data_IF_747977331646
#
_entry.id   IF_747977331646
#
_cell.length_a   1.000
_cell.length_b   1.000
_cell.length_c   1.000
_cell.angle_alpha   90.00
_cell.angle_beta   90.00
_cell.angle_gamma   90.00
#
_symmetry.space_group_name_H-M   'P 1'
#
loop_
_entity.id
_entity.type
_entity.pdbx_description
1 polymer ?
#
# COMPACT_ATOMS: atom_id res chain seq x y z
N UNK A 1 1.65 22.40 -17.69
CA UNK A 1 2.09 21.45 -16.66
C UNK A 1 1.05 20.48 -15.97
N UNK A 2 0.03 19.66 -16.77
CA UNK A 2 -1.03 18.95 -16.16
C UNK A 2 -0.82 17.92 -16.33
N UNK A 3 -0.34 17.01 -17.59
CA UNK A 3 -0.22 15.60 -17.93
C UNK A 3 0.33 14.91 -17.26
N UNK A 4 1.13 14.79 -16.34
CA UNK A 4 1.97 14.13 -15.06
C UNK A 4 1.03 14.28 -13.93
N UNK A 5 -0.09 14.50 -13.32
CA UNK A 5 -0.96 14.35 -12.45
C UNK A 5 -1.82 13.80 -12.75
N UNK A 6 -2.37 13.50 -13.98
CA UNK A 6 -2.97 12.88 -14.60
C UNK A 6 -2.80 11.37 -14.60
N UNK A 7 -1.78 11.48 -15.28
CA UNK A 7 -0.50 10.26 -15.32
C UNK A 7 -0.43 9.39 -14.10
N UNK A 8 -0.13 10.19 -13.14
CA UNK A 8 -0.02 9.44 -11.77
C UNK A 8 -0.80 8.88 -10.95
N UNK A 9 -2.10 9.58 -11.40
CA UNK A 9 -3.84 8.92 -10.86
C UNK A 9 -4.06 7.85 -11.70
N UNK A 10 -3.29 7.70 -12.65
CA UNK A 10 -4.28 6.38 -13.85
C UNK A 10 -2.93 5.04 -13.40
N UNK A 11 -2.26 5.81 -12.87
CA UNK A 11 -1.19 4.42 -12.18
C UNK A 11 -1.31 3.98 -11.21
N UNK A 12 -1.19 4.78 -9.62
CA UNK A 12 -1.79 4.74 -9.19
C UNK A 12 -3.56 4.00 -8.78
N UNK A 13 -4.17 4.05 -9.40
CA UNK A 13 -5.70 3.30 -9.78
C UNK A 13 -5.06 1.90 -9.82
N UNK A 14 -3.98 1.93 -11.48
CA UNK A 14 -4.10 0.61 -11.75
C UNK A 14 -3.52 -0.56 -10.82
N UNK A 15 -2.31 0.34 -10.08
CA UNK A 15 -1.61 -0.49 -8.74
C UNK A 15 -3.06 -1.19 -7.97
N UNK A 16 -3.47 0.16 -7.31
CA UNK A 16 -4.72 -0.59 -6.83
C UNK A 16 -5.87 -1.33 -7.11
N UNK A 17 -5.70 -1.83 -8.59
CA UNK A 17 -6.66 -2.29 -8.80
C UNK A 17 -6.53 -3.86 -8.98
N UNK A 18 -4.50 -3.85 -9.13
CA UNK A 18 -4.02 -5.33 -9.12
C UNK A 18 -3.82 -5.77 -7.20
N UNK A 19 -3.89 -4.97 -6.37
CA UNK A 19 -3.60 -5.24 -5.05
C UNK A 19 -5.13 -5.18 -3.77
N UNK A 20 -6.10 -4.26 -4.30
CA UNK A 20 -7.21 -4.25 -3.55
C UNK A 20 -7.96 -5.25 -3.90
N UNK A 21 -8.55 -6.10 -3.69
CA UNK A 21 -9.82 -7.06 -3.87
C UNK A 21 -10.94 -6.51 -3.72
N UNK A 22 -11.14 -5.95 -2.85
CA UNK A 22 -12.06 -5.29 -2.11
C UNK A 22 -12.69 -4.10 -2.63
N UNK A 23 -12.25 -3.40 -3.67
CA UNK A 23 -13.02 -1.84 -4.50
C UNK A 23 -12.79 -2.92 -6.19
N UNK A 24 -13.85 -2.27 -6.53
CA UNK A 24 -13.98 -1.94 -8.13
C UNK A 24 -13.37 -0.99 -8.81
N UNK A 25 -12.87 -0.63 -9.99
CA UNK A 25 -12.52 0.39 -10.70
C UNK A 25 -13.16 1.36 -10.36
N UNK A 26 -14.84 1.49 -10.67
CA UNK A 26 -15.59 2.65 -10.47
C UNK A 26 -15.26 3.35 -8.74
N UNK A 27 -15.21 2.09 -8.20
CA UNK A 27 -14.99 3.03 -6.94
C UNK A 27 -13.47 4.06 -6.92
N UNK A 28 -12.54 3.00 -6.87
CA UNK A 28 -11.29 3.68 -7.31
C UNK A 28 -11.27 5.10 -8.07
N UNK A 29 -12.09 5.68 -9.13
CA UNK A 29 -12.20 6.44 -10.56
C UNK A 29 -12.90 7.39 -9.49
N UNK A 30 -13.78 7.35 -8.08
CA UNK A 30 -14.38 8.32 -7.20
C UNK A 30 -13.73 9.08 -6.63
N UNK A 31 -12.58 7.97 -6.36
CA UNK A 31 -11.72 8.75 -5.08
C UNK A 31 -11.19 9.87 -5.72
N UNK A 32 -10.14 10.74 -4.76
CA UNK A 32 -9.39 11.81 -5.10
C UNK A 32 -8.37 11.42 -4.95
N UNK A 33 -6.87 12.13 -5.76
CA UNK A 33 -5.52 11.60 -5.86
C UNK A 33 -5.28 11.30 -4.48
N UNK A 34 -5.55 12.22 -3.01
CA UNK A 34 -4.82 11.99 -2.00
C UNK A 34 -5.28 10.65 -1.16
N UNK A 35 -6.71 10.05 -1.32
CA UNK A 35 -7.71 8.97 -1.14
C UNK A 35 -6.34 8.05 -1.74
N UNK A 36 -6.43 7.73 -3.51
CA UNK A 36 -5.72 6.93 -4.16
C UNK A 36 -4.12 6.68 -3.26
N UNK A 37 -3.72 7.74 -2.67
CA UNK A 37 -2.33 8.04 -2.33
C UNK A 37 -2.44 6.80 -0.92
N UNK A 38 -3.52 7.68 -0.08
CA UNK A 38 -3.57 6.77 1.23
C UNK A 38 -3.79 5.69 1.04
N UNK A 39 -4.53 5.20 0.47
CA UNK A 39 -5.30 3.38 -0.13
C UNK A 39 -3.87 2.81 -0.56
N UNK A 40 -3.04 3.01 -1.42
CA UNK A 40 -2.06 2.96 -1.99
C UNK A 40 -0.75 2.82 -0.79
N UNK A 41 -0.82 3.73 0.19
CA UNK A 41 -0.35 2.93 1.40
C UNK A 41 -0.11 2.19 2.14
N UNK A 42 -1.46 1.82 2.29
CA UNK A 42 -2.17 1.04 3.11
C UNK A 42 -1.44 -0.38 2.61
N UNK A 43 -1.81 -0.70 1.17
CA UNK A 43 -1.76 -1.63 0.72
C UNK A 43 0.20 -2.03 1.05
N UNK A 44 0.75 -1.03 0.52
CA UNK A 44 2.22 -1.24 1.23
C UNK A 44 2.53 -1.54 2.16
N UNK A 45 1.94 -1.15 3.28
CA UNK A 45 1.97 -1.48 4.53
C UNK A 45 1.36 -2.76 5.08
N UNK A 46 -0.08 -3.19 5.05
CA UNK A 46 0.03 -4.28 4.50
C UNK A 46 1.01 -5.74 3.69
N UNK A 47 1.14 -5.35 2.62
CA UNK A 47 2.39 -6.15 1.86
C UNK A 47 3.60 -6.46 2.89
N UNK A 48 3.95 -5.59 3.93
CA UNK A 48 5.31 -5.74 4.66
C UNK A 48 5.26 -7.49 5.12
N UNK A 49 6.17 -8.27 4.67
CA UNK A 49 6.41 -9.10 5.29
C UNK A 49 6.83 -9.21 6.97
N UNK A 50 6.23 -9.03 8.00
CA UNK A 50 6.17 -8.70 9.56
C UNK A 50 7.68 -7.99 9.65
N UNK A 51 7.73 -6.82 9.82
CA UNK A 51 8.70 -5.92 10.98
C UNK A 51 8.61 -5.53 11.91
N UNK A 52 8.25 -6.74 12.50
CA UNK A 52 7.90 -7.12 13.83
C UNK A 52 8.50 -8.62 14.47
N UNK A 53 9.31 -9.18 13.62
CA UNK A 53 10.11 -10.27 13.99
C UNK A 53 11.37 -9.99 14.54
N UNK A 54 11.34 -9.03 15.76
CA UNK A 54 11.93 -8.45 16.53
C UNK A 54 12.40 -9.99 17.21
N UNK A 55 13.57 -10.49 16.96
CA UNK A 55 14.56 -11.73 17.05
C UNK A 55 14.61 -12.15 18.76
N UNK A 56 14.65 -13.59 18.18
CA UNK A 56 14.25 -14.68 19.50
C UNK A 56 15.76 -14.59 20.17
N UNK A 57 15.74 -13.69 21.62
CA UNK A 57 17.42 -14.08 21.81
C UNK A 57 17.51 -14.89 22.94
N UNK A 58 17.91 -15.79 22.45
CA UNK A 58 18.55 -16.89 23.55
C UNK A 58 19.50 -16.48 24.59
N UNK A 59 18.77 -16.11 25.69
CA UNK A 59 19.25 -16.02 26.69
C UNK A 59 20.00 -17.05 27.10
N UNK A 60 20.79 -17.75 27.30
CA UNK A 60 21.52 -19.11 27.25
C UNK A 60 22.65 -18.26 28.56
N UNK A 61 21.90 -18.03 29.78
CA UNK A 61 22.09 -17.91 30.69
C UNK A 61 22.48 -19.25 31.41
N UNK A 62 24.06 -19.63 31.16
CA UNK A 62 24.72 -20.36 32.91
C UNK A 62 26.02 -19.80 33.08
N UNK A 63 25.01 -19.91 34.32
CA UNK A 63 25.94 -19.32 35.23
C UNK A 63 25.87 -19.70 36.67
#
# INVERSE_FOLDING_TARGET
MKKGMEERRKELIYKLMIHTVNKTVEQLMKLTLKELEMEYKKVQNDCHPHSDAGSIHWINTKR
#
